data_IF_923269349160
#
_entry.id   IF_923269349160
#
_cell.length_a   1.000
_cell.length_b   1.000
_cell.length_c   1.000
_cell.angle_alpha   90.00
_cell.angle_beta   90.00
_cell.angle_gamma   90.00
#
_symmetry.space_group_name_H-M   'P 1'
#
loop_
_entity.id
_entity.type
_entity.pdbx_description
1 polymer ?
#
# COMPACT_ATOMS: atom_id res chain seq x y z
N UNK A 1 5.31 5.23 -10.49
CA UNK A 1 6.31 5.56 -9.50
C UNK A 1 5.66 5.45 -8.30
N UNK A 2 6.07 4.73 -6.93
CA UNK A 2 5.40 4.92 -5.93
C UNK A 2 6.72 5.36 -4.69
N UNK A 3 5.74 5.64 -3.58
CA UNK A 3 6.71 6.11 -2.12
C UNK A 3 6.18 5.11 -1.39
N UNK A 4 7.53 5.27 -0.30
CA UNK A 4 7.38 4.98 0.89
C UNK A 4 7.02 6.17 2.05
N UNK A 5 6.30 6.01 2.46
CA UNK A 5 5.44 6.92 3.56
C UNK A 5 5.54 6.64 5.03
N UNK A 6 5.43 7.00 5.67
CA UNK A 6 4.84 6.81 7.38
C UNK A 6 4.11 7.66 8.23
N UNK A 7 2.71 7.26 8.77
CA UNK A 7 2.29 8.20 9.53
C UNK A 7 2.30 7.93 11.11
N UNK A 8 2.38 8.11 12.17
CA UNK A 8 2.46 8.11 13.26
C UNK A 8 0.98 8.02 14.39
N UNK A 9 1.06 7.13 15.05
CA UNK A 9 -0.03 6.49 16.07
C UNK A 9 0.73 6.53 17.70
N UNK A 10 -0.19 6.62 18.74
CA UNK A 10 -0.26 6.49 20.20
C UNK A 10 -0.87 5.35 19.69
N UNK A 11 -0.99 4.35 21.11
CA UNK A 11 -1.88 3.47 21.08
C UNK A 11 -3.53 3.49 20.96
N UNK A 12 -3.53 4.54 21.84
CA UNK A 12 -5.26 5.43 21.75
C UNK A 12 -5.67 5.52 19.96
N UNK A 13 -4.93 6.35 19.34
CA UNK A 13 -5.18 6.68 18.00
C UNK A 13 -5.26 5.28 17.09
N UNK A 14 -3.95 4.48 17.55
CA UNK A 14 -3.82 3.23 17.09
C UNK A 14 -5.18 2.10 17.10
N UNK A 15 -5.87 2.27 18.53
CA UNK A 15 -7.02 1.72 18.55
C UNK A 15 -8.21 2.11 17.82
N UNK A 16 -8.12 3.25 18.21
CA UNK A 16 -9.49 4.66 17.39
C UNK A 16 -9.42 3.78 15.70
N UNK A 17 -8.27 4.00 15.41
CA UNK A 17 -7.93 3.85 13.75
C UNK A 17 -8.42 1.93 13.41
N UNK A 18 -7.79 1.58 14.00
CA UNK A 18 -8.25 -0.29 13.98
C UNK A 18 -9.74 -0.69 14.45
N UNK A 19 -10.04 0.14 15.00
CA UNK A 19 -11.91 0.04 15.45
C UNK A 19 -12.66 0.61 13.89
N UNK A 20 -12.49 1.90 13.83
CA UNK A 20 -12.94 2.41 12.99
C UNK A 20 -13.08 1.70 11.61
N UNK A 21 -11.98 1.05 10.94
CA UNK A 21 -11.00 0.17 9.75
C UNK A 21 -12.62 -1.08 10.17
N UNK A 22 -12.43 -1.94 11.45
CA UNK A 22 -13.77 -3.02 11.64
C UNK A 22 -14.80 -3.07 11.67
N UNK A 23 -15.38 -1.94 11.51
CA UNK A 23 -16.45 -1.02 11.88
C UNK A 23 -16.93 -0.82 10.45
N UNK A 24 -16.59 -0.07 9.49
CA UNK A 24 -16.85 0.59 8.27
C UNK A 24 -15.82 -0.94 7.12
N UNK A 25 -15.83 -1.63 7.43
CA UNK A 25 -14.93 -2.92 6.77
C UNK A 25 -13.97 -2.06 5.72
N UNK A 26 -13.65 -1.11 5.75
CA UNK A 26 -11.90 -0.15 5.02
C UNK A 26 -10.80 -0.97 5.39
N UNK A 27 -10.08 -1.54 4.84
CA UNK A 27 -8.75 -2.39 5.22
C UNK A 27 -7.92 -1.26 5.77
N UNK A 28 -7.52 0.09 4.70
CA UNK A 28 -6.94 1.33 5.46
C UNK A 28 -7.72 2.23 4.69
N UNK A 29 -7.51 2.66 6.04
CA UNK A 29 -8.27 4.17 6.08
C UNK A 29 -7.18 5.44 6.70
N UNK A 30 -6.88 6.28 6.60
CA UNK A 30 -5.63 7.40 7.29
C UNK A 30 -6.46 8.75 7.59
N UNK A 31 -6.78 9.24 8.64
CA UNK A 31 -6.79 10.84 8.84
C UNK A 31 -6.27 11.54 9.54
N UNK A 32 -5.46 12.54 9.02
CA UNK A 32 -4.55 13.52 8.86
C UNK A 32 -5.04 14.99 9.43
N UNK A 33 -4.35 15.82 10.03
CA UNK A 33 -4.47 17.12 10.57
C UNK A 33 -3.97 18.01 9.25
N UNK A 34 -3.22 17.03 8.43
CA UNK A 34 -1.93 18.67 7.14
C UNK A 34 -2.26 17.13 6.15
N UNK A 35 -2.36 18.25 4.69
CA UNK A 35 -2.15 17.16 3.46
C UNK A 35 -0.80 16.41 3.44
N UNK A 36 -0.78 15.61 2.90
CA UNK A 36 0.44 15.33 2.13
C UNK A 36 1.00 16.39 1.15
N UNK A 37 2.44 16.70 1.09
CA UNK A 37 2.99 17.58 0.50
C UNK A 37 3.03 17.37 -0.82
N UNK A 38 2.33 18.76 -1.79
CA UNK A 38 2.66 19.36 -3.18
C UNK A 38 3.30 18.57 -3.83
N UNK A 39 4.61 18.61 -3.56
CA UNK A 39 5.32 17.62 -4.55
C UNK A 39 5.54 16.62 -5.00
N UNK A 40 4.93 15.90 -4.22
CA UNK A 40 4.08 14.58 -4.59
C UNK A 40 2.79 14.26 -5.22
N UNK A 41 2.96 13.29 -7.03
CA UNK A 41 1.97 13.83 -7.60
C UNK A 41 0.79 12.92 -6.99
N UNK A 42 -0.58 13.63 -7.40
CA UNK A 42 -1.62 13.22 -7.03
C UNK A 42 -2.20 11.94 -7.96
N UNK A 43 -2.86 11.05 -6.92
CA UNK A 43 -2.98 9.67 -7.64
C UNK A 43 -2.10 8.57 -7.36
N UNK A 44 -0.46 9.43 -7.01
CA UNK A 44 0.89 8.04 -6.42
C UNK A 44 0.26 7.18 -6.03
N UNK A 45 0.92 6.14 -5.99
CA UNK A 45 1.05 5.09 -5.04
C UNK A 45 1.91 5.37 -3.79
N UNK A 46 1.17 5.12 -2.84
CA UNK A 46 1.87 4.96 -1.34
C UNK A 46 1.69 4.03 -0.28
N UNK A 47 3.10 3.05 -0.07
CA UNK A 47 3.22 2.32 0.83
C UNK A 47 3.47 3.07 2.21
N UNK A 48 2.37 3.43 3.12
CA UNK A 48 2.46 4.08 4.12
C UNK A 48 2.55 2.87 5.66
N UNK A 49 3.22 3.17 6.15
CA UNK A 49 4.22 2.68 7.75
C UNK A 49 3.87 2.75 8.66
N UNK A 50 2.87 2.42 9.09
CA UNK A 50 2.21 2.83 10.50
C UNK A 50 2.94 2.64 12.08
N UNK A 51 3.51 3.73 12.36
CA UNK A 51 4.37 3.92 13.33
C UNK A 51 3.40 3.55 14.86
N UNK A 52 3.99 3.06 15.75
CA UNK A 52 3.64 3.17 17.14
C UNK A 52 4.77 3.75 17.70
N UNK A 53 4.24 4.99 18.27
CA UNK A 53 5.41 6.09 18.87
C UNK A 53 5.85 5.78 20.54
N UNK A 54 4.65 4.99 21.25
CA UNK A 54 4.63 4.12 22.64
C UNK A 54 5.87 3.51 22.16
N UNK A 55 5.21 2.20 21.29
CA UNK A 55 5.67 0.78 21.19
C UNK A 55 6.99 0.62 20.46
N UNK A 56 7.52 1.99 19.63
CA UNK A 56 8.87 2.58 18.74
C UNK A 56 8.86 1.17 17.88
N UNK A 57 7.89 0.62 17.04
CA UNK A 57 7.51 -0.12 16.69
C UNK A 57 6.56 0.14 15.62
N UNK A 58 6.74 -0.61 14.15
CA UNK A 58 5.76 -0.34 13.03
C UNK A 58 4.36 -1.26 13.72
N UNK A 59 3.20 -1.40 13.24
CA UNK A 59 2.36 -2.25 13.35
C UNK A 59 1.68 -2.51 12.08
N UNK A 60 2.17 -2.43 11.27
CA UNK A 60 1.92 -2.81 9.90
C UNK A 60 1.54 -1.72 8.84
N UNK A 61 1.83 -2.25 7.38
CA UNK A 61 1.45 -1.13 6.19
C UNK A 61 0.55 -1.34 5.18
N UNK A 62 -0.19 -0.32 5.06
CA UNK A 62 -1.36 0.13 4.10
C UNK A 62 -0.53 0.54 2.98
N UNK A 63 -1.19 0.06 1.72
CA UNK A 63 -0.97 0.79 0.10
C UNK A 63 -2.58 1.77 0.35
N UNK A 64 -2.25 3.07 -0.09
CA UNK A 64 -2.96 3.96 -0.60
C UNK A 64 -2.69 4.25 -2.12
N UNK A 65 -3.56 5.38 -2.37
CA UNK A 65 -3.17 6.66 -3.30
C UNK A 65 -3.45 7.94 -3.15
N UNK A 66 -2.47 8.72 -2.94
CA UNK A 66 -2.36 10.11 -2.68
C UNK A 66 -3.54 10.96 -3.57
N UNK A 67 -4.69 10.79 -2.80
CA UNK A 67 -6.04 10.70 -3.26
C UNK A 67 -6.78 11.38 -2.13
N UNK A 68 -7.41 12.62 -2.27
CA UNK A 68 -8.19 12.48 -1.08
C UNK A 68 -9.89 11.81 -1.14
N UNK A 69 -10.19 11.68 0.13
CA UNK A 69 -11.61 11.00 0.29
C UNK A 69 -12.47 12.05 0.69
N UNK A 70 -13.76 12.42 -0.23
CA UNK A 70 -14.78 13.41 0.27
C UNK A 70 -16.54 12.55 -0.01
N UNK A 71 -16.27 11.06 -0.04
CA UNK A 71 -17.54 10.65 -0.19
C UNK A 71 -18.44 10.68 1.09
N UNK A 72 -18.27 10.94 2.19
CA UNK A 72 -18.70 11.32 3.89
C UNK A 72 -18.02 11.65 4.83
N UNK A 73 -18.74 12.50 5.86
CA UNK A 73 -17.90 12.51 7.12
C UNK A 73 -17.39 11.28 7.83
N UNK A 74 -16.04 11.39 7.78
CA UNK A 74 -15.36 10.31 8.84
C UNK A 74 -14.99 10.67 10.07
N UNK A 75 -15.48 9.64 11.32
CA UNK A 75 -15.22 10.05 12.23
C UNK A 75 -14.03 8.91 12.83
N UNK A 76 -12.73 8.89 12.65
CA UNK A 76 -11.73 7.97 12.74
C UNK A 76 -11.76 8.58 14.71
N UNK A 77 -10.91 9.61 14.39
CA UNK A 77 -10.61 10.01 15.86
C UNK A 77 -11.16 10.55 16.50
N UNK A 78 -11.25 10.87 17.80
CA UNK A 78 -12.12 11.53 18.57
C UNK A 78 -11.34 13.01 18.44
N UNK A 79 -9.94 13.39 18.42
CA UNK A 79 -9.80 14.21 17.65
C UNK A 79 -10.07 14.51 16.37
N UNK A 80 -10.93 15.70 16.38
CA UNK A 80 -11.54 16.00 15.00
C UNK A 80 -10.55 16.69 13.73
N UNK A 81 -9.29 17.09 14.54
CA UNK A 81 -8.30 17.82 13.87
C UNK A 81 -7.41 16.44 12.56
N UNK A 82 -7.63 15.48 13.24
CA UNK A 82 -7.15 14.10 12.72
C UNK A 82 -8.18 13.32 11.74
N UNK A 83 -9.48 14.09 11.49
CA UNK A 83 -10.45 13.52 10.90
C UNK A 83 -10.66 14.71 9.32
N UNK A 84 -9.21 15.81 9.02
CA UNK A 84 -9.71 16.79 8.02
C UNK A 84 -9.17 16.48 7.02
N UNK A 85 -8.19 15.51 6.60
CA UNK A 85 -8.22 15.21 4.93
C UNK A 85 -7.39 13.63 5.07
N UNK A 86 -8.67 12.61 4.12
CA UNK A 86 -8.75 11.24 4.54
C UNK A 86 -7.98 11.28 3.81
N UNK A 87 -7.23 9.42 3.61
CA UNK A 87 -6.52 8.95 2.33
C UNK A 87 -7.04 7.22 3.14
N UNK A 88 -7.30 6.57 1.66
CA UNK A 88 -8.06 4.85 1.88
C UNK A 88 -7.30 4.33 0.64
N UNK A 89 -7.27 2.81 0.84
CA UNK A 89 -6.70 1.90 0.40
C UNK A 89 -6.98 0.80 0.50
N UNK A 90 -6.95 -0.25 -0.19
CA UNK A 90 -7.43 -1.77 0.08
C UNK A 90 -6.97 -3.23 0.22
N UNK A 91 -5.42 -2.60 -0.01
CA UNK A 91 -4.49 -3.51 0.98
C UNK A 91 -3.49 -3.10 2.12
N UNK A 92 -3.19 -4.08 2.97
CA UNK A 92 -2.73 -3.75 4.55
C UNK A 92 -2.05 -4.95 4.86
N UNK A 93 -0.88 -5.01 5.58
CA UNK A 93 -0.13 -6.20 5.81
C UNK A 93 0.12 -5.80 7.03
N UNK A 94 -0.42 -6.84 8.48
CA UNK A 94 -0.07 -6.27 9.52
C UNK A 94 1.19 -6.58 9.92
N UNK A 95 2.05 -6.35 11.27
CA UNK A 95 3.16 -6.92 11.82
C UNK A 95 3.86 -8.12 11.61
N UNK A 96 2.66 -8.87 12.05
CA UNK A 96 3.08 -10.38 12.66
C UNK A 96 3.05 -10.57 11.00
N UNK A 97 2.32 -10.60 10.15
CA UNK A 97 2.65 -11.35 8.66
C UNK A 97 3.93 -10.84 8.12
N UNK A 98 4.33 -9.32 8.06
CA UNK A 98 5.41 -8.64 8.04
C UNK A 98 6.73 -9.56 8.37
N UNK A 99 6.83 -9.74 9.58
CA UNK A 99 7.54 -10.44 10.30
C UNK A 99 7.93 -11.60 9.97
N UNK A 100 6.54 -12.53 9.46
CA UNK A 100 6.61 -14.20 9.20
C UNK A 100 7.59 -14.24 7.65
N UNK A 101 7.14 -13.14 7.23
CA UNK A 101 7.16 -13.04 5.48
C UNK A 101 8.57 -12.50 5.53
N UNK A 102 9.31 -11.29 5.69
CA UNK A 102 10.66 -11.14 5.99
C UNK A 102 11.24 -9.83 6.50
N UNK A 103 10.97 -10.74 7.96
CA UNK A 103 11.46 -9.82 8.93
C UNK A 103 12.79 -8.43 9.07
N UNK A 104 13.56 -8.73 7.68
CA UNK A 104 14.62 -7.27 8.12
C UNK A 104 13.65 -6.15 7.40
N UNK A 105 12.41 -6.10 6.85
CA UNK A 105 11.26 -4.85 6.33
C UNK A 105 11.19 -4.55 8.29
N UNK A 106 10.11 -5.05 9.17
CA UNK A 106 10.37 -4.48 10.23
C UNK A 106 12.02 -3.94 11.09
N UNK A 107 12.77 -4.60 10.97
CA UNK A 107 14.14 -4.39 11.62
C UNK A 107 14.47 -3.38 10.85
N UNK A 108 14.72 -2.81 9.55
CA UNK A 108 14.77 -1.64 9.36
C UNK A 108 13.76 -0.67 9.15
N UNK A 109 12.91 -0.75 9.15
CA UNK A 109 11.91 0.29 9.86
C UNK A 109 11.21 0.67 11.04
N UNK A 110 11.56 -0.50 12.28
CA UNK A 110 12.20 -0.23 13.23
C UNK A 110 12.94 1.36 13.82
N UNK A 111 14.28 0.79 13.23
CA UNK A 111 15.45 1.49 13.03
C UNK A 111 15.50 2.25 12.95
N UNK A 112 15.51 2.62 11.45
CA UNK A 112 15.38 4.15 10.83
C UNK A 112 14.33 5.13 11.25
N UNK A 113 13.11 4.56 11.42
CA UNK A 113 12.06 5.87 11.94
C UNK A 113 11.93 6.15 13.27
N UNK A 114 12.50 5.35 14.23
CA UNK A 114 12.64 5.50 15.69
C UNK A 114 14.33 5.91 16.20
N UNK A 115 14.96 5.32 15.87
CA UNK A 115 16.67 5.13 16.21
C UNK A 115 17.27 6.31 15.49
N UNK A 116 18.41 6.93 16.09
CA UNK A 116 19.03 8.28 16.06
C UNK A 116 18.39 9.37 15.44
N UNK A 117 19.40 10.25 15.51
CA UNK A 117 19.02 11.84 15.17
C UNK A 117 18.09 12.35 14.31
N UNK A 118 17.60 11.53 13.16
CA UNK A 118 16.73 11.58 11.74
C UNK A 118 15.38 11.11 12.22
N UNK A 119 15.31 10.21 13.42
CA UNK A 119 14.09 9.68 13.50
C UNK A 119 12.68 10.26 13.38
N UNK A 120 11.37 9.89 12.83
CA UNK A 120 10.08 10.59 12.38
C UNK A 120 9.50 10.57 13.56
N UNK A 121 9.99 9.79 14.33
CA UNK A 121 8.52 10.19 15.60
C UNK A 121 8.12 11.64 15.75
N UNK A 122 8.57 13.06 14.84
CA UNK A 122 7.84 13.99 15.61
C UNK A 122 7.26 14.35 14.34
N UNK A 123 7.22 13.77 13.09
CA UNK A 123 6.58 14.15 11.85
C UNK A 123 4.92 13.88 12.05
N UNK A 124 4.72 14.78 11.11
CA UNK A 124 2.70 15.14 11.53
C UNK A 124 2.24 14.76 9.94
N UNK A 125 1.30 14.08 10.46
CA UNK A 125 0.70 13.19 9.11
C UNK A 125 1.15 12.39 8.14
N UNK A 126 0.86 12.01 6.76
CA UNK A 126 1.38 11.46 6.26
C UNK A 126 2.99 11.92 5.68
N UNK A 127 3.93 11.44 5.67
CA UNK A 127 5.37 11.47 5.63
C UNK A 127 6.09 10.41 4.73
N UNK A 128 6.54 10.96 3.64
CA UNK A 128 7.49 10.53 2.23
C UNK A 128 8.87 10.12 3.06
N UNK A 129 9.64 9.21 3.21
CA UNK A 129 10.67 8.43 3.31
C UNK A 129 11.42 9.17 2.36
N UNK A 130 12.33 9.80 2.92
CA UNK A 130 14.03 10.16 2.29
C UNK A 130 14.77 9.36 2.12
N UNK A 131 16.00 9.77 1.59
CA UNK A 131 17.32 9.16 1.63
C UNK A 131 18.19 9.17 2.29
N UNK A 132 17.70 10.73 3.52
CA UNK A 132 18.40 11.68 3.75
C UNK A 132 18.35 10.93 5.72
N UNK A 133 17.39 9.82 5.75
CA UNK A 133 16.66 9.22 6.81
C UNK A 133 17.97 7.74 6.87
N UNK A 134 18.11 7.72 5.45
CA UNK A 134 19.10 6.40 5.61
C UNK A 134 20.41 6.79 5.93
N UNK A 135 20.99 7.78 5.31
CA UNK A 135 22.31 8.01 5.69
C UNK A 135 23.26 7.79 6.80
N UNK A 136 22.68 7.36 7.91
CA UNK A 136 23.64 6.64 9.22
C UNK A 136 23.64 5.97 9.14
N UNK A 137 22.84 4.72 8.08
CA UNK A 137 22.44 3.27 8.64
C UNK A 137 22.95 2.13 7.43
N UNK A 138 23.49 1.10 7.48
CA UNK A 138 23.61 0.26 6.56
C UNK A 138 22.60 -0.20 5.91
N UNK A 139 21.76 0.76 6.17
CA UNK A 139 20.16 0.24 5.41
C UNK A 139 20.06 1.22 3.63
N UNK A 140 19.22 0.98 2.81
CA UNK A 140 19.19 1.46 1.65
C UNK A 140 17.94 1.85 1.47
N UNK A 141 17.37 3.55 1.08
CA UNK A 141 15.22 3.32 1.06
C UNK A 141 15.04 2.36 -0.11
N UNK A 142 16.20 2.61 -1.18
CA UNK A 142 15.60 1.36 -2.54
C UNK A 142 15.57 0.04 -2.29
N UNK A 143 16.61 -0.58 -1.07
CA UNK A 143 16.30 -1.76 -1.03
C UNK A 143 15.21 -2.01 0.14
N UNK A 144 14.65 -1.12 1.07
CA UNK A 144 13.32 -1.47 1.28
C UNK A 144 12.42 -0.88 0.62
N UNK A 145 12.51 -0.33 -0.41
CA UNK A 145 11.09 -0.01 -1.26
C UNK A 145 10.85 -1.51 -2.56
N UNK A 146 12.09 -2.05 -2.45
CA UNK A 146 11.95 -3.20 -2.95
C UNK A 146 11.51 -4.51 -2.48
N UNK A 147 11.95 -4.41 -1.24
CA UNK A 147 11.37 -5.37 -0.25
C UNK A 147 10.01 -5.19 0.28
N UNK A 148 9.29 -4.22 0.34
CA UNK A 148 7.64 -3.86 0.44
C UNK A 148 7.16 -3.97 -0.81
N UNK A 149 7.96 -3.95 -2.04
CA UNK A 149 6.78 -4.15 -3.01
C UNK A 149 6.72 -5.24 -3.45
N UNK A 150 7.45 -6.01 -3.21
CA UNK A 150 7.85 -7.70 -3.44
C UNK A 150 7.12 -8.71 -2.48
N UNK A 151 6.93 -7.79 -0.77
CA UNK A 151 5.58 -8.73 -0.04
C UNK A 151 4.99 -8.40 -0.27
N UNK A 152 4.32 -7.16 -0.95
CA UNK A 152 3.14 -7.02 -1.21
C UNK A 152 2.27 -7.29 -2.32
N UNK A 153 3.55 -7.80 -3.57
CA UNK A 153 2.84 -8.63 -4.45
C UNK A 153 3.03 -9.84 -4.14
N UNK A 154 3.62 -10.60 -3.52
CA UNK A 154 3.64 -12.20 -3.20
C UNK A 154 2.79 -12.14 -2.45
N UNK A 155 2.54 -11.13 -1.10
CA UNK A 155 1.47 -11.79 -0.28
C UNK A 155 -0.15 -11.84 -0.88
N UNK A 156 -0.31 -10.79 -2.04
CA UNK A 156 -2.10 -10.64 -2.40
C UNK A 156 -2.11 -11.69 -4.09
N UNK A 157 -0.75 -11.70 -4.23
CA UNK A 157 -0.96 -12.74 -5.31
C UNK A 157 -1.29 -14.03 -4.67
N UNK A 158 -0.57 -14.33 -3.65
CA UNK A 158 -1.03 -15.96 -2.89
C UNK A 158 -1.99 -16.21 -2.52
N UNK A 159 -3.01 -14.78 -1.73
CA UNK A 159 -4.34 -14.63 -1.29
C UNK A 159 -5.01 -15.01 -2.09
N UNK A 160 -5.01 -14.37 -3.93
CA UNK A 160 -5.77 -14.32 -4.88
C UNK A 160 -5.60 -16.01 -5.48
N UNK A 161 -4.76 -16.40 -5.69
CA UNK A 161 -4.49 -18.18 -6.30
C UNK A 161 -5.63 -18.54 -5.06
N UNK A 162 -4.94 -18.48 -3.47
CA UNK A 162 -6.34 -19.33 -3.05
C UNK A 162 -7.60 -19.16 -2.94
N UNK A 163 -7.94 -17.61 -3.54
CA UNK A 163 -9.69 -17.16 -3.40
C UNK A 163 -10.06 -17.83 -4.50
N UNK A 164 -9.34 -17.68 -5.98
CA UNK A 164 -10.00 -18.60 -7.00
C UNK A 164 -10.06 -20.18 -6.95
N UNK A 165 -9.22 -20.66 -6.23
CA UNK A 165 -9.95 -22.34 -5.91
C UNK A 165 -10.94 -22.14 -5.63
N UNK A 166 -11.47 -21.37 -4.15
CA UNK A 166 -12.11 -21.69 -3.41
C UNK A 166 -13.91 -20.71 -4.49
N UNK A 167 -13.18 -19.51 -5.20
CA UNK A 167 -15.07 -19.10 -5.72
C UNK A 167 -14.30 -18.82 -7.34
N UNK A 168 -15.43 -18.65 -8.26
CA UNK A 168 -15.41 -18.44 -9.63
C UNK A 168 -15.06 -17.02 -9.40
N UNK A 169 -14.65 -16.08 -9.04
CA UNK A 169 -15.00 -14.61 -8.88
C UNK A 169 -13.54 -14.12 -9.67
N UNK A 170 -14.20 -13.83 -10.62
CA UNK A 170 -12.92 -13.60 -11.86
C UNK A 170 -12.91 -11.82 -12.06
N UNK A 171 -13.98 -11.49 -11.64
CA UNK A 171 -13.87 -9.79 -11.40
C UNK A 171 -12.90 -9.08 -10.42
N UNK A 172 -12.87 -9.43 -9.05
CA UNK A 172 -11.86 -8.67 -8.47
C UNK A 172 -10.35 -9.31 -8.84
N UNK A 173 -10.15 -9.69 -9.64
CA UNK A 173 -8.70 -10.52 -10.20
C UNK A 173 -8.06 -8.82 -11.10
N UNK A 174 -9.07 -8.63 -12.07
CA UNK A 174 -8.66 -7.36 -12.82
C UNK A 174 -8.00 -6.50 -12.56
N UNK A 175 -9.33 -6.01 -11.20
CA UNK A 175 -8.62 -4.43 -10.76
C UNK A 175 -7.50 -4.51 -9.47
N UNK A 176 -7.15 -6.20 -9.30
CA UNK A 176 -6.40 -6.10 -8.57
C UNK A 176 -4.82 -6.06 -9.22
N UNK A 177 -4.75 -6.89 -10.44
CA UNK A 177 -3.86 -7.19 -11.36
C UNK A 177 -3.33 -5.79 -11.71
N UNK A 178 -4.00 -4.98 -12.34
CA UNK A 178 -4.12 -3.45 -12.72
C UNK A 178 -3.40 -2.53 -12.12
N UNK A 179 -3.41 -2.63 -10.78
CA UNK A 179 -2.84 -1.65 -9.25
C UNK A 179 -1.72 -2.14 -9.43
N UNK A 180 -1.32 -3.88 -9.39
CA UNK A 180 0.26 -4.66 -9.02
C UNK A 180 0.92 -4.54 -10.28
N UNK A 181 0.64 -4.42 -11.51
CA UNK A 181 0.79 -4.00 -12.53
C UNK A 181 1.76 -2.71 -12.62
N UNK A 182 1.11 -1.68 -11.96
CA UNK A 182 1.81 -0.16 -11.66
C UNK A 182 2.76 -0.43 -10.85
N UNK A 183 2.94 -1.25 -10.34
CA UNK A 183 3.94 -1.34 -9.00
C UNK A 183 5.36 -1.97 -9.75
N UNK A 184 5.11 -3.27 -10.72
CA UNK A 184 5.96 -4.23 -11.50
C UNK A 184 6.77 -3.41 -12.65
N UNK A 185 8.10 -2.89 -12.42
CA UNK A 185 8.59 -2.57 -13.27
C UNK A 185 8.71 -3.43 -14.87
N UNK A 186 7.78 -2.28 -15.84
CA UNK A 186 7.79 -2.74 -17.21
C UNK A 186 9.09 -3.70 -17.64
N UNK A 187 8.92 -4.69 -17.54
CA UNK A 187 10.25 -5.68 -18.33
C UNK A 187 9.43 -5.97 -19.74
N UNK A 188 9.42 -5.36 -21.24
CA UNK A 188 8.97 -5.35 -22.04
C UNK A 188 8.22 -6.24 -22.34
N UNK A 189 6.74 -5.28 -22.71
CA UNK A 189 5.53 -6.06 -23.27
C UNK A 189 5.83 -6.89 -24.80
N UNK A 190 5.53 -7.91 -24.65
CA UNK A 190 5.74 -9.21 -25.55
C UNK A 190 4.01 -8.90 -25.95
N UNK A 191 4.15 -8.52 -27.34
CA UNK A 191 2.65 -8.46 -27.60
C UNK A 191 2.03 -9.71 -27.88
N UNK A 192 1.01 -10.40 -27.21
CA UNK A 192 0.55 -11.60 -27.82
C UNK A 192 -0.55 -10.88 -28.35
N UNK A 193 -0.19 -11.54 -29.76
CA UNK A 193 -1.37 -11.13 -31.17
C UNK A 193 -1.92 -12.51 -30.67
N UNK A 194 -3.10 -12.36 -30.73
CA UNK A 194 -4.21 -13.41 -31.16
C UNK A 194 -4.80 -13.18 -32.19
N UNK A 195 -4.25 -14.29 -32.72
CA UNK A 195 -4.60 -14.37 -34.39
C UNK A 195 -5.93 -15.26 -34.35
N UNK A 196 -7.17 -14.55 -34.35
CA UNK A 196 -8.64 -15.16 -34.73
C UNK A 196 -8.49 -15.66 -36.29
N UNK A 197 -8.31 -17.05 -35.96
CA UNK A 197 -8.71 -17.50 -37.33
C UNK A 197 -10.36 -17.63 -37.29
N UNK A 198 -10.76 -17.26 -38.46
CA UNK A 198 -12.02 -16.91 -38.79
C UNK A 198 -11.33 -17.89 -40.16
N UNK A 199 -12.11 -18.96 -40.14
CA UNK A 199 -12.24 -19.69 -41.48
C UNK A 199 -13.54 -19.53 -41.75
N UNK A 200 -13.42 -18.90 -42.90
CA UNK A 200 -14.38 -18.58 -43.63
C UNK A 200 -14.55 -19.45 -44.62
N UNK A 201 -15.70 -20.92 -44.54
CA UNK A 201 -15.25 -21.21 -45.56
C UNK A 201 -17.07 -21.22 -46.25
N UNK A 202 -16.38 -20.85 -47.76
CA UNK A 202 -17.51 -20.50 -49.42
C UNK A 202 -17.44 -21.33 -49.69
N UNK A 203 -18.21 -22.64 -49.71
CA UNK A 203 -18.82 -23.59 -51.05
C UNK A 203 -19.65 -22.83 -52.11
N UNK A 204 -18.65 -22.72 -52.62
CA UNK A 204 -19.17 -22.72 -54.46
C UNK A 204 -19.65 -24.39 -55.42
N UNK A 205 -21.12 -24.43 -54.97
CA UNK A 205 -21.37 -25.26 -55.90
C UNK A 205 -22.09 -24.53 -57.17
N UNK A 206 -21.29 -24.73 -58.59
CA UNK A 206 -21.91 -24.49 -59.75
C UNK A 206 -22.86 -25.75 -60.18
N UNK A 207 -23.82 -24.95 -61.14
CA UNK A 207 -23.91 -25.87 -62.16
C UNK A 207 -24.16 -24.77 -63.34
#
# INVERSE_FOLDING_TARGET
>A
MFYIASTRFNNATYDENISYRKKSCEPVIYGTSIRIQSKYDIGSLMFVVEMNNEENRIEGIGLIRNTLIYDKTHHIYANSDYNRYLYRGDYWIDRKTIVEKDATIAEICDTVLFKGKSHMKRMSGISVLTNQLFTNWDFKLSILKEKIRCLFITFFQTQLQNNIINTNNLKNYAEMADEFEIIVPSKKRKRITIKSNNDSNTDKNNI
#
